data_IF_982950576955
#
_entry.id   IF_982950576955
#
_cell.length_a   1.000
_cell.length_b   1.000
_cell.length_c   1.000
_cell.angle_alpha   90.00
_cell.angle_beta   90.00
_cell.angle_gamma   90.00
#
_symmetry.space_group_name_H-M   'P 1'
#
loop_
_entity.id
_entity.type
_entity.pdbx_description
1 polymer ?
#
# COMPACT_ATOMS: atom_id res chain seq x y z
N UNK A 1 1.72 10.54 18.30
CA UNK A 1 1.71 10.53 17.10
C UNK A 1 -0.07 10.58 17.26
N UNK A 2 -0.13 12.17 16.42
CA UNK A 2 -1.60 12.62 15.93
C UNK A 2 -2.77 11.45 15.47
N UNK A 3 -3.31 11.64 16.30
CA UNK A 3 -4.71 10.62 15.76
C UNK A 3 -5.44 11.65 15.02
N UNK A 4 -5.13 11.26 13.67
CA UNK A 4 -5.79 12.16 12.73
C UNK A 4 -7.56 11.64 12.93
N UNK A 5 -7.80 12.58 13.37
CA UNK A 5 -9.44 12.69 13.14
C UNK A 5 -10.72 12.65 12.13
N UNK A 6 -11.39 11.96 12.21
CA UNK A 6 -12.41 12.14 10.38
C UNK A 6 -12.67 13.88 10.13
N UNK A 7 -12.70 14.48 10.88
CA UNK A 7 -13.23 16.14 10.77
C UNK A 7 -11.87 16.98 10.16
N UNK A 8 -10.97 16.45 10.82
CA UNK A 8 -9.82 17.12 10.72
C UNK A 8 -9.69 16.52 8.60
N UNK A 9 -9.65 15.56 8.47
CA UNK A 9 -9.48 14.96 6.77
C UNK A 9 -10.92 16.10 6.19
N UNK A 10 -12.38 15.95 6.35
CA UNK A 10 -12.58 17.26 6.14
C UNK A 10 -12.46 18.31 5.70
N UNK A 11 -12.21 19.16 7.10
CA UNK A 11 -11.25 20.10 6.39
C UNK A 11 -10.22 20.03 5.44
N UNK A 12 -9.38 19.46 5.35
CA UNK A 12 -8.76 19.04 4.06
C UNK A 12 -9.17 19.35 2.70
N UNK A 13 -11.05 19.28 3.16
CA UNK A 13 -11.37 18.92 1.48
C UNK A 13 -11.76 17.33 1.11
N UNK A 14 -11.65 16.31 1.83
CA UNK A 14 -11.23 15.08 1.67
C UNK A 14 -12.45 14.15 1.90
N UNK A 15 -13.41 13.24 1.64
CA UNK A 15 -14.30 12.72 1.66
C UNK A 15 -14.11 11.23 2.23
N UNK A 16 -14.10 10.85 3.29
CA UNK A 16 -13.70 9.84 3.87
C UNK A 16 -14.92 8.51 3.33
N UNK A 17 -14.23 6.84 3.12
CA UNK A 17 -15.75 6.38 3.12
C UNK A 17 -16.02 6.02 4.64
N UNK A 18 -15.04 6.20 5.59
CA UNK A 18 -16.12 6.01 6.78
C UNK A 18 -15.71 7.03 7.77
N UNK A 19 -15.99 7.13 8.94
CA UNK A 19 -15.93 8.12 10.10
C UNK A 19 -14.45 7.41 11.16
N UNK A 20 -13.72 6.38 10.63
CA UNK A 20 -12.62 5.65 11.07
C UNK A 20 -11.69 5.69 9.88
N UNK A 21 -10.35 5.26 10.32
CA UNK A 21 -9.21 5.43 9.79
C UNK A 21 -9.44 3.92 8.99
N UNK A 22 -9.93 3.06 10.08
CA UNK A 22 -9.94 1.92 9.47
C UNK A 22 -10.93 1.23 9.66
N UNK A 23 -11.45 0.41 8.67
CA UNK A 23 -11.24 0.14 7.06
C UNK A 23 -10.71 0.90 6.22
N UNK A 24 -9.16 1.02 5.63
CA UNK A 24 -9.51 1.60 3.88
C UNK A 24 -8.95 2.94 4.29
N UNK A 25 -9.04 3.70 4.98
CA UNK A 25 -8.87 4.99 5.26
C UNK A 25 -6.77 5.33 6.03
N UNK A 26 -6.09 4.46 5.68
CA UNK A 26 -4.77 4.21 6.17
C UNK A 26 -4.02 5.08 5.58
N UNK A 27 -4.17 5.49 4.73
CA UNK A 27 -3.55 6.36 3.65
C UNK A 27 -3.41 7.69 4.04
N UNK A 28 -4.52 8.15 4.47
CA UNK A 28 -4.78 9.06 4.70
C UNK A 28 -3.54 9.92 6.24
N UNK A 29 -2.53 8.71 7.00
CA UNK A 29 -1.69 8.64 7.48
C UNK A 29 -0.54 9.71 6.72
N UNK A 30 0.20 8.77 5.80
CA UNK A 30 1.32 9.44 5.33
C UNK A 30 1.00 10.89 4.40
N UNK A 31 -0.33 10.73 4.03
CA UNK A 31 -0.41 12.12 3.60
C UNK A 31 -0.47 13.44 3.97
N UNK A 32 -1.12 13.27 5.39
CA UNK A 32 -1.36 14.32 6.62
C UNK A 32 -0.21 14.54 6.92
N UNK A 33 1.34 13.80 7.14
CA UNK A 33 2.42 13.77 7.46
C UNK A 33 3.07 14.37 6.38
N UNK A 34 2.99 14.08 5.01
CA UNK A 34 3.15 14.62 4.01
C UNK A 34 2.85 16.58 3.91
N UNK A 35 1.47 16.84 3.81
CA UNK A 35 1.53 18.22 4.19
C UNK A 35 2.01 19.34 5.68
N UNK A 36 2.20 18.74 6.76
CA UNK A 36 2.94 19.03 7.35
C UNK A 36 4.87 19.35 7.25
N UNK A 37 4.70 18.22 6.35
CA UNK A 37 6.54 17.99 5.84
C UNK A 37 6.69 17.76 4.51
N UNK A 38 6.92 18.43 3.44
CA UNK A 38 6.31 18.23 2.45
C UNK A 38 7.69 18.34 1.15
N UNK A 39 8.79 18.65 2.74
CA UNK A 39 10.41 18.03 1.92
C UNK A 39 11.18 17.03 2.04
N UNK A 40 10.31 15.89 2.39
CA UNK A 40 10.67 14.71 1.85
C UNK A 40 10.74 14.06 0.74
N UNK A 41 11.85 13.46 -0.07
CA UNK A 41 11.63 12.70 -1.24
C UNK A 41 10.37 11.69 -1.19
N UNK A 42 10.93 10.53 -0.16
CA UNK A 42 10.00 9.48 -0.14
C UNK A 42 8.94 9.87 1.58
N UNK A 43 8.07 8.73 1.70
CA UNK A 43 7.64 8.78 3.25
C UNK A 43 7.19 7.49 2.69
N UNK A 44 7.75 6.58 3.88
CA UNK A 44 6.99 5.02 4.23
C UNK A 44 6.18 5.41 5.33
N UNK A 45 4.70 4.67 5.24
CA UNK A 45 3.85 3.48 5.94
C UNK A 45 4.49 2.50 6.12
N UNK A 46 4.19 1.96 7.40
CA UNK A 46 4.15 0.26 8.01
C UNK A 46 3.15 0.66 8.88
N UNK A 47 2.25 -0.53 9.01
CA UNK A 47 1.32 -1.22 9.78
C UNK A 47 1.75 -1.71 11.18
N UNK A 48 1.31 -1.61 11.95
CA UNK A 48 2.22 -2.35 13.68
C UNK A 48 1.88 -3.44 13.39
N UNK A 49 1.05 -4.64 12.53
CA UNK A 49 0.82 -5.83 12.47
C UNK A 49 1.97 -6.49 11.15
N UNK A 50 2.71 -5.42 10.82
CA UNK A 50 4.23 -6.14 9.97
C UNK A 50 5.58 -5.98 10.71
N UNK A 51 6.01 -7.76 10.30
CA UNK A 51 6.96 -7.73 11.00
C UNK A 51 8.04 -8.38 9.75
N UNK A 52 9.14 -7.67 9.68
CA UNK A 52 10.26 -7.78 8.70
C UNK A 52 11.61 -8.80 9.55
N UNK A 53 11.68 -10.17 8.93
CA UNK A 53 12.38 -11.30 9.52
C UNK A 53 14.15 -10.70 9.48
N UNK A 54 14.50 -9.50 8.69
CA UNK A 54 15.71 -8.59 8.52
C UNK A 54 16.16 -7.35 9.25
N UNK A 55 17.09 -6.76 8.74
CA UNK A 55 17.38 -5.16 9.71
C UNK A 55 16.54 -4.69 8.16
N UNK A 56 15.37 -3.53 9.28
CA UNK A 56 14.56 -2.59 8.26
C UNK A 56 16.02 -2.10 7.29
N UNK A 57 16.93 -1.53 7.52
CA UNK A 57 18.16 -0.90 7.19
C UNK A 57 17.96 -1.37 5.49
N UNK A 58 18.10 -2.76 5.76
CA UNK A 58 18.42 -3.24 4.51
C UNK A 58 17.47 -3.07 3.37
N UNK A 59 16.30 -3.23 3.85
CA UNK A 59 14.96 -2.93 2.87
C UNK A 59 15.01 -2.03 1.90
N UNK A 60 15.23 -0.98 3.51
CA UNK A 60 14.80 0.66 3.39
C UNK A 60 15.75 1.16 2.52
N UNK A 61 16.93 1.09 2.55
CA UNK A 61 18.07 1.15 1.33
C UNK A 61 17.57 0.34 0.23
N UNK A 62 17.69 -0.72 -0.15
CA UNK A 62 17.73 -1.68 -1.23
C UNK A 62 16.84 -0.68 -1.94
N UNK A 63 14.93 -0.76 -1.58
CA UNK A 63 14.03 0.28 -2.16
C UNK A 63 14.71 2.24 -2.35
N UNK A 64 15.33 2.11 -1.45
CA UNK A 64 15.76 3.95 -1.74
C UNK A 64 16.69 4.05 -2.48
N UNK A 65 17.45 3.18 -2.93
CA UNK A 65 18.39 3.42 -3.69
C UNK A 65 18.51 2.37 -5.29
N UNK A 66 17.40 1.58 -5.39
CA UNK A 66 17.15 0.94 -6.79
C UNK A 66 16.07 1.05 -7.43
N UNK A 67 14.97 1.51 -6.39
CA UNK A 67 13.70 1.74 -6.82
C UNK A 67 13.85 3.53 -6.86
N UNK A 68 14.18 4.01 -6.34
CA UNK A 68 14.60 5.97 -6.33
C UNK A 68 13.03 6.20 -7.40
N UNK A 69 13.46 6.18 -8.47
CA UNK A 69 12.05 6.09 -9.42
C UNK A 69 10.99 5.80 -9.58
N UNK A 70 10.38 4.33 -8.13
CA UNK A 70 9.13 4.48 -8.12
C UNK A 70 8.32 5.51 -7.46
N UNK A 71 7.44 5.72 -7.49
CA UNK A 71 6.14 6.72 -7.30
C UNK A 71 5.12 5.88 -6.21
N UNK A 72 4.66 4.95 -6.07
CA UNK A 72 4.64 3.97 -5.25
C UNK A 72 5.67 2.35 -5.77
N UNK A 73 5.41 1.83 -4.30
CA UNK A 73 6.08 0.51 -3.67
C UNK A 73 5.09 0.25 -2.91
N UNK A 74 4.70 -0.71 -3.21
CA UNK A 74 3.45 -1.63 -2.42
C UNK A 74 3.71 -3.52 -2.49
N UNK A 75 2.80 -4.08 -1.66
CA UNK A 75 2.80 -5.67 -2.00
C UNK A 75 1.81 -5.77 -3.11
N UNK A 76 1.69 -7.30 -3.73
CA UNK A 76 0.54 -7.67 -4.27
C UNK A 76 -0.21 -6.90 -5.36
N UNK A 77 0.66 -5.97 -6.24
CA UNK A 77 0.41 -4.58 -6.92
C UNK A 77 -0.26 -5.43 -8.41
N UNK A 78 -1.95 -5.36 -8.71
CA UNK A 78 -2.13 -5.91 -9.72
C UNK A 78 -3.89 -5.65 -9.85
N UNK A 79 -3.86 -5.78 -11.69
CA UNK A 79 -4.98 -5.13 -11.91
C UNK A 79 -6.46 -5.96 -11.49
N UNK A 80 -7.41 -5.42 -11.59
CA UNK A 80 -9.29 -6.12 -11.69
C UNK A 80 -9.24 -7.38 -12.37
N UNK A 81 -9.09 -7.68 -13.57
CA UNK A 81 -9.01 -8.96 -14.54
C UNK A 81 -8.17 -9.84 -13.93
N UNK A 82 -7.14 -10.07 -13.00
CA UNK A 82 -6.21 -11.03 -12.84
C UNK A 82 -7.06 -12.02 -11.42
N UNK A 83 -5.68 -12.28 -10.90
CA UNK A 83 -6.18 -13.75 -10.16
C UNK A 83 -7.07 -13.42 -8.88
N UNK A 84 -7.16 -12.04 -8.95
CA UNK A 84 -7.88 -11.63 -7.20
C UNK A 84 -9.36 -10.90 -7.30
N UNK A 85 -9.91 -11.50 -8.18
CA UNK A 85 -11.47 -10.94 -8.90
C UNK A 85 -12.38 -10.74 -7.20
N UNK A 86 -12.12 -12.07 -6.35
CA UNK A 86 -12.82 -11.92 -5.50
C UNK A 86 -12.40 -11.01 -4.36
N UNK A 87 -11.66 -9.68 -4.60
CA UNK A 87 -11.44 -8.88 -3.19
C UNK A 87 -12.51 -8.07 -2.79
N UNK A 88 -13.04 -7.77 -1.73
CA UNK A 88 -14.31 -6.93 -1.93
C UNK A 88 -14.13 -5.52 -2.07
N UNK A 89 -12.96 -5.39 -1.39
CA UNK A 89 -12.86 -3.50 -2.05
C UNK A 89 -12.81 -2.91 -3.63
N UNK A 90 -12.72 -3.90 -4.16
CA UNK A 90 -12.87 -3.95 -5.27
C UNK A 90 -14.40 -3.02 -5.79
N UNK A 91 -15.34 -3.48 -5.20
CA UNK A 91 -17.11 -2.96 -5.28
C UNK A 91 -17.29 -2.88 -4.32
N UNK A 92 -17.00 -2.79 -2.97
CA UNK A 92 -17.16 -1.62 -1.74
C UNK A 92 -16.69 -0.42 -1.89
N UNK A 93 -17.58 0.38 -1.79
CA UNK A 93 -17.20 1.84 -1.20
C UNK A 93 -16.08 2.38 -2.32
N UNK A 94 -16.29 1.94 -3.04
CA UNK A 94 -15.66 2.64 -4.20
C UNK A 94 -15.77 3.75 -5.26
N UNK A 95 -15.75 5.14 -5.03
CA UNK A 95 -15.38 6.30 -5.40
C UNK A 95 -14.55 6.68 -6.34
N UNK A 96 -13.71 5.97 -6.99
CA UNK A 96 -12.06 6.28 -7.48
C UNK A 96 -12.34 6.73 -8.67
N UNK A 97 -13.33 7.31 -9.21
CA UNK A 97 -13.35 8.04 -10.85
C UNK A 97 -12.75 7.43 -12.08
N UNK A 98 -12.96 5.64 -11.49
CA UNK A 98 -12.48 4.78 -12.74
C UNK A 98 -13.39 3.56 -12.77
N UNK A 99 -13.85 3.11 -13.92
CA UNK A 99 -14.37 1.84 -14.04
C UNK A 99 -13.57 0.76 -13.55
N UNK A 100 -14.27 -0.53 -12.76
CA UNK A 100 -13.65 -1.55 -12.52
C UNK A 100 -12.23 -2.24 -13.13
N UNK A 101 -12.79 -2.33 -14.18
CA UNK A 101 -11.85 -2.90 -15.51
C UNK A 101 -10.34 -2.06 -15.71
N UNK A 102 -10.47 -0.90 -15.20
CA UNK A 102 -9.21 0.25 -15.13
C UNK A 102 -8.86 0.45 -13.72
N UNK A 103 -9.55 -0.64 -12.87
CA UNK A 103 -8.72 0.02 -11.19
C UNK A 103 -7.74 -1.28 -11.01
N UNK A 104 -6.61 -0.25 -10.43
CA UNK A 104 -5.54 -1.42 -10.26
C UNK A 104 -5.63 -1.66 -8.47
N UNK A 105 -5.43 -2.52 -8.08
CA UNK A 105 -5.28 -3.03 -6.21
C UNK A 105 -3.85 -2.83 -6.23
N UNK A 106 -3.32 -2.29 -4.47
CA UNK A 106 -1.93 -2.68 -3.98
C UNK A 106 -2.34 -2.81 -2.46
N UNK A 107 -1.58 -3.60 -2.26
CA UNK A 107 -2.20 -4.20 -0.95
C UNK A 107 -1.01 -3.54 0.10
N UNK A 108 -1.18 -2.43 0.81
CA UNK A 108 -0.60 -1.47 1.16
C UNK A 108 -0.45 -1.28 3.32
N UNK A 109 -0.44 -2.46 3.69
CA UNK A 109 0.32 -2.60 4.93
C UNK A 109 1.80 -2.61 5.31
N UNK A 110 2.63 -2.41 4.19
CA UNK A 110 3.52 -2.01 4.05
C UNK A 110 3.96 -0.71 2.63
N UNK A 111 4.20 0.46 2.67
CA UNK A 111 4.24 0.74 1.63
C UNK A 111 5.03 2.50 1.02
N UNK A 112 5.51 2.75 0.13
CA UNK A 112 6.32 4.01 0.19
C UNK A 112 5.63 4.85 -0.78
N UNK A 113 5.85 5.87 -0.87
CA UNK A 113 5.58 7.46 -1.75
C UNK A 113 6.25 7.97 -2.05
N UNK A 114 6.66 8.59 -2.83
CA UNK A 114 7.33 9.61 -3.67
C UNK A 114 6.57 10.96 -3.30
N UNK A 115 7.16 12.08 -3.13
CA UNK A 115 6.72 13.61 -3.01
C UNK A 115 5.79 13.51 -3.68
N UNK A 116 6.03 12.87 -5.07
CA UNK A 116 5.24 13.46 -6.59
C UNK A 116 3.83 12.96 -6.43
N UNK A 117 4.02 11.33 -5.71
CA UNK A 117 2.72 10.46 -4.94
C UNK A 117 1.73 10.94 -4.31
N UNK A 118 2.06 11.94 -3.01
CA UNK A 118 1.23 11.93 -2.42
C UNK A 118 0.64 13.61 -2.83
N UNK A 119 2.29 14.22 -3.34
CA UNK A 119 0.88 15.76 -3.88
C UNK A 119 0.02 15.74 -5.47
N UNK A 120 0.22 14.42 -5.79
CA UNK A 120 -1.09 13.89 -6.53
C UNK A 120 -2.25 13.17 -6.33
N UNK A 121 -1.62 12.58 -4.62
CA UNK A 121 -2.88 12.00 -4.26
C UNK A 121 -3.71 13.10 -3.48
N UNK A 122 -3.15 14.14 -3.13
CA UNK A 122 -3.89 15.44 -2.70
C UNK A 122 -4.99 16.16 -3.60
N UNK A 123 -4.54 16.17 -4.55
CA UNK A 123 -5.22 16.68 -5.71
C UNK A 123 -6.48 15.99 -5.90
N UNK A 124 -6.07 14.97 -5.84
CA UNK A 124 -7.10 13.72 -6.40
C UNK A 124 -7.94 13.32 -5.48
N UNK A 125 -7.74 13.55 -4.21
CA UNK A 125 -8.93 13.85 -2.79
C UNK A 125 -9.08 14.95 -2.75
N UNK A 126 -8.87 16.08 -3.19
CA UNK A 126 -9.82 17.09 -3.41
C UNK A 126 -10.76 17.46 -4.40
N UNK A 127 -10.62 16.80 -5.14
CA UNK A 127 -11.61 16.46 -6.34
C UNK A 127 -12.55 16.17 -6.24
N UNK A 128 -12.81 15.46 -4.95
CA UNK A 128 -14.13 14.25 -4.19
C UNK A 128 -14.03 13.16 -4.75
N UNK A 129 -12.89 12.78 -5.30
CA UNK A 129 -12.85 11.19 -5.46
C UNK A 129 -12.16 10.47 -3.86
N UNK A 130 -12.59 9.07 -3.52
CA UNK A 130 -12.58 8.29 -2.72
C UNK A 130 -12.83 7.18 -2.67
N UNK A 131 -12.10 6.11 -1.98
CA UNK A 131 -12.44 4.74 -2.29
C UNK A 131 -12.12 4.25 -0.76
N UNK A 132 -11.72 2.63 -0.63
CA UNK A 132 -10.84 2.15 -0.24
C UNK A 132 -9.32 2.24 -0.70
N UNK A 133 -8.17 2.65 0.70
CA UNK A 133 -6.78 2.56 0.39
C UNK A 133 -5.97 1.59 -1.05
N UNK A 134 -6.51 0.44 -0.84
CA UNK A 134 -5.80 -0.46 -1.49
C UNK A 134 -6.22 -0.33 -2.83
N UNK A 135 -7.28 0.42 -3.49
CA UNK A 135 -8.09 0.09 -4.78
C UNK A 135 -7.72 1.73 -5.44
N UNK A 136 -8.40 2.69 -4.51
CA UNK A 136 -8.17 4.27 -5.30
C UNK A 136 -6.86 4.60 -5.24
N UNK A 137 -5.39 4.75 -4.13
CA UNK A 137 -4.07 5.27 -4.01
C UNK A 137 -3.39 4.89 -5.60
N UNK A 138 -3.42 3.26 -5.73
CA UNK A 138 -3.20 2.32 -6.99
C UNK A 138 -3.71 2.68 -8.06
N UNK A 139 -4.99 2.88 -8.45
CA UNK A 139 -5.44 3.16 -9.16
C UNK A 139 -5.28 4.92 -9.88
N UNK A 140 -5.42 5.95 -8.49
CA UNK A 140 -5.19 7.17 -8.92
C UNK A 140 -4.00 7.36 -9.34
N UNK A 141 -2.64 6.91 -8.88
CA UNK A 141 -1.26 6.86 -9.19
C UNK A 141 -0.85 6.50 -10.73
N UNK A 142 -1.66 5.52 -10.80
CA UNK A 142 -0.90 4.47 -12.69
C UNK A 142 -2.22 5.66 -13.16
N UNK A 143 -3.33 6.10 -13.25
CA UNK A 143 -3.68 6.84 -14.47
C UNK A 143 -3.47 7.98 -14.40
N UNK A 144 -2.54 8.51 -13.96
CA UNK A 144 -1.87 9.70 -12.97
C UNK A 144 -0.15 9.70 -13.78
N UNK A 145 0.02 8.55 -14.53
CA UNK A 145 1.42 8.60 -15.13
C UNK A 145 2.40 8.45 -14.38
N UNK A 146 2.23 7.71 -13.03
CA UNK A 146 3.52 7.69 -11.97
C UNK A 146 3.48 6.27 -11.62
N UNK A 147 4.99 5.63 -11.50
CA UNK A 147 5.28 4.21 -11.66
C UNK A 147 5.49 3.80 -10.10
N UNK A 148 4.54 3.08 -10.34
CA UNK A 148 4.06 1.86 -9.55
C UNK A 148 5.32 0.34 -9.51
N UNK A 149 5.63 -0.31 -7.99
CA UNK A 149 6.45 -0.85 -8.07
C UNK A 149 5.91 -1.87 -6.81
N UNK A 150 5.83 -3.26 -7.38
CA UNK A 150 5.58 -4.23 -6.45
C UNK A 150 7.41 -5.25 -5.89
N UNK A 151 7.22 -4.69 -4.36
CA UNK A 151 8.16 -4.86 -3.91
C UNK A 151 8.78 -6.08 -3.22
N UNK A 152 7.81 -7.48 -3.70
CA UNK A 152 8.15 -8.73 -3.63
C UNK A 152 7.47 -9.75 -4.39
N UNK A 153 6.37 -9.64 -5.20
CA UNK A 153 5.84 -9.77 -6.27
C UNK A 153 6.24 -10.99 -7.73
N UNK A 154 4.94 -11.10 -8.59
CA UNK A 154 5.13 -12.17 -9.89
C UNK A 154 4.90 -11.61 -10.72
N UNK A 155 4.26 -10.09 -10.72
CA UNK A 155 3.29 -9.70 -11.72
C UNK A 155 3.99 -8.67 -12.96
N UNK A 156 3.15 -8.11 -13.29
CA UNK A 156 4.07 -6.64 -14.67
C UNK A 156 4.43 -5.88 -13.71
N UNK A 157 3.76 -5.54 -12.53
CA UNK A 157 4.54 -4.53 -11.70
C UNK A 157 5.94 -4.64 -10.92
N UNK A 158 6.20 -6.01 -11.15
CA UNK A 158 7.51 -6.20 -10.35
C UNK A 158 8.91 -5.61 -10.80
N UNK A 159 9.33 -4.60 -10.09
CA UNK A 159 10.92 -4.66 -10.81
C UNK A 159 11.96 -5.79 -10.80
N UNK A 160 12.37 -5.85 -11.82
CA UNK A 160 13.51 -6.74 -12.19
C UNK A 160 14.19 -7.13 -10.91
N UNK A 161 14.28 -8.28 -10.46
CA UNK A 161 15.34 -8.76 -9.37
C UNK A 161 14.43 -8.76 -8.20
N UNK A 162 13.36 -8.46 -8.07
CA UNK A 162 12.45 -8.22 -6.92
C UNK A 162 11.46 -9.37 -6.49
N UNK A 163 11.18 -10.48 -7.76
CA UNK A 163 10.27 -11.75 -7.33
C UNK A 163 10.63 -12.56 -6.48
N UNK A 164 9.60 -12.80 -5.68
CA UNK A 164 9.48 -13.01 -4.00
C UNK A 164 10.93 -12.40 -2.80
N UNK A 165 11.78 -11.14 -3.17
CA UNK A 165 12.21 -10.63 -3.15
C UNK A 165 11.89 -10.26 -1.36
N UNK A 166 11.26 -10.10 -1.17
CA UNK A 166 10.73 -9.58 0.87
C UNK A 166 9.63 -9.92 0.70
N UNK A 167 8.75 -10.49 0.35
CA UNK A 167 7.97 -11.31 0.34
C UNK A 167 7.42 -13.00 -0.53
N UNK A 168 6.78 -13.77 -0.25
CA UNK A 168 6.33 -14.66 -0.81
C UNK A 168 5.02 -14.63 -1.37
N UNK A 169 4.49 -14.70 -2.63
CA UNK A 169 3.43 -15.15 -3.16
C UNK A 169 2.67 -16.26 -3.21
N UNK A 170 1.88 -16.74 -2.88
CA UNK A 170 1.96 -17.84 -3.25
C UNK A 170 0.28 -17.65 -3.93
N UNK A 171 -0.81 -18.93 -4.23
CA UNK A 171 -2.05 -18.56 -5.08
C UNK A 171 -2.87 -18.49 -3.86
N UNK A 172 -3.69 -17.85 -4.00
CA UNK A 172 -4.71 -17.15 -3.36
C UNK A 172 -4.59 -16.17 -2.57
N UNK A 173 -6.10 -15.63 -2.28
CA UNK A 173 -5.55 -13.78 -1.59
C UNK A 173 -4.79 -13.91 -0.10
N UNK A 174 -5.07 -15.00 0.70
CA UNK A 174 -4.92 -15.30 1.82
C UNK A 174 -3.72 -16.29 2.12
N UNK A 175 -2.84 -16.42 1.25
CA UNK A 175 -1.24 -17.55 1.00
C UNK A 175 0.34 -16.54 1.16
N UNK A 176 0.73 -17.28 1.16
CA UNK A 176 2.10 -16.50 1.29
C UNK A 176 2.24 -15.94 2.46
N UNK A 177 3.74 -15.01 2.93
CA UNK A 177 3.75 -14.41 3.67
C UNK A 177 3.27 -13.09 4.11
N UNK A 178 3.06 -12.30 2.92
CA UNK A 178 1.85 -11.12 3.01
C UNK A 178 0.40 -11.66 2.83
N UNK A 179 -0.65 -10.89 3.90
CA UNK A 179 -1.88 -12.21 3.49
C UNK A 179 -3.08 -10.98 4.43
N UNK A 180 -3.91 -11.11 4.01
CA UNK A 180 -5.08 -10.23 4.70
C UNK A 180 -5.22 -11.21 6.11
N UNK A 181 -5.44 -12.29 6.15
CA UNK A 181 -6.01 -13.38 7.11
C UNK A 181 -5.91 -14.57 6.75
N UNK A 182 -5.09 -15.93 7.40
CA UNK A 182 -5.27 -15.59 9.55
C UNK A 182 -3.63 -14.98 9.25
N UNK A 183 -4.01 -14.47 10.62
CA UNK A 183 -2.67 -13.62 11.10
C UNK A 183 -1.63 -14.63 11.45
N UNK A 184 -0.43 -14.36 12.12
CA UNK A 184 0.43 -14.97 12.24
C UNK A 184 0.96 -15.04 13.36
N UNK A 185 1.68 -15.76 14.20
CA UNK A 185 1.97 -15.59 15.62
C UNK A 185 3.08 -15.24 15.49
N UNK A 186 4.10 -14.76 16.59
CA UNK A 186 5.31 -14.80 16.28
C UNK A 186 6.44 -16.17 16.42
N UNK A 187 6.03 -16.83 17.01
CA UNK A 187 6.11 -17.94 16.98
C UNK A 187 6.54 -18.91 15.71
N UNK A 188 4.97 -18.80 15.15
CA UNK A 188 4.94 -19.17 13.50
C UNK A 188 6.10 -18.31 12.67
N UNK A 189 6.34 -17.35 12.66
CA UNK A 189 7.07 -16.72 11.74
C UNK A 189 8.49 -17.09 12.41
N UNK A 190 8.92 -17.20 13.19
CA UNK A 190 10.25 -17.32 14.05
C UNK A 190 10.58 -18.58 13.47
N UNK A 191 9.56 -19.75 12.94
CA UNK A 191 9.84 -21.20 13.07
C UNK A 191 10.07 -21.34 11.26
N UNK A 192 9.60 -20.54 10.77
CA UNK A 192 9.98 -20.17 9.32
C UNK A 192 11.05 -20.07 9.05
N UNK A 193 12.24 -19.66 9.80
CA UNK A 193 13.55 -19.94 9.73
C UNK A 193 14.02 -18.36 8.49
N UNK A 194 13.37 -17.92 8.04
CA UNK A 194 13.07 -16.95 6.76
C UNK A 194 14.13 -15.99 7.13
N UNK A 195 14.86 -15.46 6.09
CA UNK A 195 15.97 -14.07 6.54
C UNK A 195 15.05 -13.15 5.37
N UNK A 196 15.11 -11.85 5.66
CA UNK A 196 14.62 -10.79 4.79
C UNK A 196 13.06 -10.84 4.51
N UNK A 197 12.36 -11.34 4.77
CA UNK A 197 10.99 -11.38 4.66
C UNK A 197 9.76 -10.55 5.82
N UNK A 198 9.11 -10.28 4.66
CA UNK A 198 7.55 -9.44 5.58
C UNK A 198 6.71 -10.19 5.66
N UNK A 199 5.79 -10.28 7.06
CA UNK A 199 5.27 -10.86 7.50
C UNK A 199 4.03 -9.98 7.66
N UNK A 200 2.72 -10.38 7.18
CA UNK A 200 1.32 -9.66 7.78
C UNK A 200 0.16 -10.24 7.27
N UNK A 201 -0.62 -10.16 8.79
CA UNK A 201 -0.66 -9.50 9.49
C UNK A 201 -0.11 -10.39 11.10
N UNK A 202 0.57 -9.85 11.84
CA UNK A 202 1.17 -10.63 13.01
C UNK A 202 0.27 -10.21 14.41
N UNK A 203 -0.51 -10.96 14.89
CA UNK A 203 -1.03 -10.43 16.68
C UNK A 203 -0.39 -11.64 17.10
#
# INVERSE_FOLDING_TARGET
MTIIRPHELRELGYTPIANTLVPGSCHFLPLRFFLDHPTYRQYWFIEYDVEFTGCWHTLLNDCDTHLDDYDLLACHVEWFETANRDWAWWHRDNHCGYPLEKCIKGFLPICRYSNAALACLDRYLKGGHSGHSEVMVTTCLYHHSLKIGDMGGSGPFTPNGYHNRYYTKEAGVNNGTMRWRPAFTKEEVRATGTRNMLFHPIK
#
